data_IF_504408860770
#
_entry.id   IF_504408860770
#
_cell.length_a   1.000
_cell.length_b   1.000
_cell.length_c   1.000
_cell.angle_alpha   90.00
_cell.angle_beta   90.00
_cell.angle_gamma   90.00
#
_symmetry.space_group_name_H-M   'P 1'
#
loop_
_entity.id
_entity.type
_entity.pdbx_description
1 polymer ?
#
# COMPACT_ATOMS: atom_id res chain seq x y z
N UNK A 1 53.10 -47.30 -23.85
CA UNK A 1 52.30 -45.84 -24.11
C UNK A 1 51.16 -46.24 -23.23
N UNK A 2 51.20 -46.02 -21.87
CA UNK A 2 49.96 -45.52 -21.23
C UNK A 2 49.24 -44.90 -21.67
N UNK A 3 48.07 -45.87 -22.03
CA UNK A 3 47.12 -44.27 -22.19
C UNK A 3 45.93 -44.27 -20.72
N UNK A 4 46.20 -43.25 -20.45
CA UNK A 4 45.23 -42.81 -19.18
C UNK A 4 44.46 -42.34 -19.47
N UNK A 5 43.42 -43.44 -19.73
CA UNK A 5 41.96 -42.76 -19.86
C UNK A 5 41.19 -41.77 -18.86
N UNK A 6 41.46 -40.82 -19.54
CA UNK A 6 40.27 -39.79 -19.05
C UNK A 6 39.49 -39.84 -18.53
N UNK A 7 39.25 -40.14 -16.92
CA UNK A 7 37.97 -40.26 -16.25
C UNK A 7 37.07 -38.64 -16.73
N UNK A 8 35.65 -39.13 -16.86
CA UNK A 8 34.68 -38.39 -16.77
C UNK A 8 35.20 -37.44 -15.48
N UNK A 9 34.60 -36.02 -15.74
CA UNK A 9 34.32 -35.05 -14.68
C UNK A 9 33.41 -35.47 -13.23
N UNK A 10 32.20 -36.29 -13.85
CA UNK A 10 31.38 -36.62 -12.55
C UNK A 10 31.75 -38.23 -12.35
N UNK A 11 32.64 -39.14 -12.90
CA UNK A 11 33.27 -40.18 -12.15
C UNK A 11 34.33 -40.12 -11.18
N UNK A 12 35.02 -38.78 -11.69
CA UNK A 12 35.96 -38.28 -10.50
C UNK A 12 35.09 -37.82 -9.45
N UNK A 13 33.78 -36.79 -9.57
CA UNK A 13 33.30 -36.62 -8.37
C UNK A 13 32.54 -37.61 -7.38
N UNK A 14 32.05 -38.70 -8.12
CA UNK A 14 31.49 -39.63 -7.59
C UNK A 14 32.44 -40.68 -6.81
N UNK A 15 33.55 -40.82 -7.44
CA UNK A 15 34.63 -41.68 -6.82
C UNK A 15 35.26 -40.70 -5.40
N UNK A 16 35.31 -39.33 -5.50
CA UNK A 16 35.45 -38.08 -4.50
C UNK A 16 34.54 -38.26 -3.18
N UNK A 17 33.41 -38.52 -3.76
CA UNK A 17 32.04 -38.51 -3.02
C UNK A 17 32.15 -40.01 -2.13
N UNK A 18 31.99 -41.35 -2.92
CA UNK A 18 32.31 -42.17 -2.44
C UNK A 18 32.98 -42.59 -1.20
N UNK A 19 34.59 -41.99 -1.61
CA UNK A 19 35.63 -42.07 -0.68
C UNK A 19 35.46 -41.41 0.64
N UNK A 20 34.94 -39.82 0.59
CA UNK A 20 34.66 -39.06 1.43
C UNK A 20 32.95 -38.65 2.38
N UNK A 21 32.25 -38.84 1.60
CA UNK A 21 30.97 -38.71 1.88
C UNK A 21 30.72 -39.19 3.34
N UNK A 22 31.51 -40.16 4.26
CA UNK A 22 31.16 -40.50 5.08
C UNK A 22 31.53 -39.98 6.48
N UNK A 23 32.85 -39.09 5.89
CA UNK A 23 33.37 -38.40 6.97
C UNK A 23 33.20 -36.88 7.71
N UNK A 24 33.07 -36.79 8.83
CA UNK A 24 32.29 -36.02 9.56
C UNK A 24 33.20 -34.30 9.20
N UNK A 25 32.37 -33.73 9.20
CA UNK A 25 32.74 -32.44 8.87
C UNK A 25 33.86 -32.13 7.60
N UNK A 26 33.28 -32.30 6.54
CA UNK A 26 34.23 -32.04 5.44
C UNK A 26 33.24 -31.14 4.54
N UNK A 27 34.10 -29.96 4.23
CA UNK A 27 33.65 -29.46 3.06
C UNK A 27 34.27 -29.91 1.69
N UNK A 28 32.98 -30.19 1.10
CA UNK A 28 33.37 -30.36 -0.78
C UNK A 28 32.86 -29.01 -1.26
N UNK A 29 32.93 -28.17 -0.52
CA UNK A 29 33.15 -26.36 -1.54
C UNK A 29 34.80 -26.53 -1.34
N UNK A 30 35.37 -26.28 -0.39
CA UNK A 30 37.15 -26.31 -0.28
C UNK A 30 37.45 -27.55 -1.16
N UNK A 31 36.91 -28.52 -1.67
CA UNK A 31 37.37 -28.95 -2.42
C UNK A 31 36.79 -29.24 -3.95
N UNK A 32 35.78 -28.30 -4.28
CA UNK A 32 35.35 -27.89 -5.29
C UNK A 32 36.19 -26.79 -5.79
N UNK A 33 36.52 -25.65 -4.49
CA UNK A 33 37.19 -24.59 -4.87
C UNK A 33 38.83 -24.84 -5.46
N UNK A 34 39.46 -26.37 -4.89
CA UNK A 34 40.99 -26.44 -5.23
C UNK A 34 40.64 -27.57 -6.29
N UNK A 35 39.57 -27.84 -7.40
CA UNK A 35 39.11 -28.39 -8.76
C UNK A 35 38.98 -27.15 -9.69
N UNK A 36 38.69 -26.39 -9.74
CA UNK A 36 38.16 -24.75 -9.88
C UNK A 36 39.49 -24.42 -10.02
N UNK A 37 40.30 -23.97 -9.04
CA UNK A 37 42.31 -23.66 -9.11
C UNK A 37 42.65 -24.48 -10.31
N UNK A 38 42.77 -25.51 -10.15
CA UNK A 38 43.04 -26.34 -11.07
C UNK A 38 42.85 -26.74 -12.54
N UNK A 39 41.73 -25.81 -13.08
CA UNK A 39 40.91 -25.23 -14.03
C UNK A 39 40.02 -26.25 -14.66
N UNK A 40 39.24 -27.21 -13.62
CA UNK A 40 38.31 -28.05 -13.66
C UNK A 40 37.01 -27.75 -13.41
N UNK A 41 36.94 -26.91 -14.10
CA UNK A 41 35.34 -26.07 -13.57
C UNK A 41 34.43 -26.64 -13.54
N UNK A 42 34.01 -27.76 -14.77
CA UNK A 42 32.65 -29.22 -14.64
C UNK A 42 32.78 -30.07 -13.19
N UNK A 43 33.82 -30.65 -12.42
CA UNK A 43 34.54 -31.31 -11.68
C UNK A 43 34.15 -30.31 -10.33
N UNK A 44 34.18 -29.21 -10.63
CA UNK A 44 34.16 -28.40 -9.48
C UNK A 44 32.48 -27.70 -9.35
N UNK A 45 31.86 -27.59 -10.06
CA UNK A 45 30.37 -27.37 -9.99
C UNK A 45 30.06 -29.14 -9.60
N UNK A 46 30.18 -29.82 -9.99
CA UNK A 46 29.78 -31.49 -9.92
C UNK A 46 30.13 -31.97 -7.99
N UNK A 47 31.07 -31.48 -7.63
CA UNK A 47 31.50 -31.58 -6.36
C UNK A 47 30.60 -30.77 -5.09
N UNK A 48 30.62 -29.54 -5.90
CA UNK A 48 29.63 -28.71 -4.94
C UNK A 48 28.12 -28.72 -4.69
N UNK A 49 27.66 -29.77 -5.54
CA UNK A 49 26.27 -30.73 -5.65
C UNK A 49 26.21 -31.59 -4.63
N UNK A 50 27.35 -31.59 -3.62
CA UNK A 50 27.68 -32.89 -2.61
C UNK A 50 27.94 -31.97 -1.36
N UNK A 51 28.00 -30.43 -1.24
CA UNK A 51 28.30 -29.60 -0.31
C UNK A 51 26.58 -29.03 0.40
N UNK A 52 26.17 -29.73 1.62
CA UNK A 52 24.61 -29.33 2.40
C UNK A 52 24.42 -27.75 2.67
N UNK A 53 25.54 -27.20 2.91
CA UNK A 53 25.46 -25.28 3.38
C UNK A 53 25.13 -25.08 1.88
N UNK A 54 24.30 -24.58 1.65
CA UNK A 54 24.34 -23.53 0.81
C UNK A 54 24.72 -21.99 0.63
N UNK A 55 25.00 -21.95 1.83
CA UNK A 55 26.27 -20.47 2.34
C UNK A 55 27.40 -20.62 1.61
N UNK A 56 27.66 -22.01 1.43
CA UNK A 56 29.35 -22.03 1.07
C UNK A 56 29.20 -22.51 -0.36
N UNK A 57 28.27 -22.81 -1.01
CA UNK A 57 28.34 -23.57 -2.29
C UNK A 57 27.84 -21.91 -3.05
N UNK A 58 27.20 -21.26 -2.96
CA UNK A 58 26.73 -20.07 -3.93
C UNK A 58 27.78 -18.73 -4.17
N UNK A 59 28.68 -18.83 -2.92
CA UNK A 59 29.76 -17.76 -3.01
C UNK A 59 30.72 -18.46 -4.10
N UNK A 60 30.83 -19.52 -4.38
CA UNK A 60 32.21 -20.19 -4.99
C UNK A 60 31.57 -20.83 -6.42
N UNK A 61 29.84 -20.79 -6.46
CA UNK A 61 28.93 -20.39 -8.01
C UNK A 61 29.53 -19.26 -8.37
N UNK A 62 29.21 -18.46 -7.49
CA UNK A 62 29.69 -16.55 -8.32
C UNK A 62 31.20 -16.69 -8.75
N UNK A 63 32.10 -16.94 -7.91
CA UNK A 63 33.22 -16.88 -8.20
C UNK A 63 33.56 -17.67 -9.76
N UNK A 64 32.83 -18.86 -9.56
CA UNK A 64 33.23 -19.44 -10.69
C UNK A 64 32.34 -18.90 -12.14
N UNK A 65 31.73 -17.56 -12.27
CA UNK A 65 31.08 -16.97 -13.03
C UNK A 65 29.49 -17.50 -13.49
N UNK A 66 28.92 -18.53 -12.54
CA UNK A 66 27.63 -19.66 -12.75
C UNK A 66 26.74 -19.09 -12.24
N UNK A 67 26.65 -17.70 -12.72
CA UNK A 67 25.90 -16.75 -11.93
C UNK A 67 23.81 -17.09 -11.96
N UNK A 68 23.08 -17.64 -12.79
CA UNK A 68 22.35 -18.70 -12.40
C UNK A 68 21.93 -19.71 -11.81
N UNK A 69 23.17 -20.59 -12.00
CA UNK A 69 22.97 -21.61 -11.40
C UNK A 69 22.93 -21.03 -9.44
N UNK A 70 24.09 -20.45 -9.06
CA UNK A 70 23.94 -19.54 -7.90
C UNK A 70 22.77 -18.78 -7.14
N UNK A 71 21.43 -18.10 -8.27
CA UNK A 71 20.71 -17.76 -8.19
C UNK A 71 19.66 -18.79 -7.66
N UNK A 72 19.66 -19.49 -8.50
CA UNK A 72 18.62 -20.75 -8.29
C UNK A 72 19.33 -21.43 -7.12
N UNK A 73 20.18 -21.59 -6.35
CA UNK A 73 20.59 -22.33 -4.75
C UNK A 73 20.64 -21.76 -4.38
N UNK A 74 20.49 -19.94 -4.60
CA UNK A 74 20.08 -18.92 -3.39
C UNK A 74 19.04 -19.23 -2.72
N UNK A 75 18.01 -19.20 -3.97
CA UNK A 75 16.54 -19.61 -4.32
C UNK A 75 16.04 -20.96 -3.32
N UNK A 76 16.08 -21.75 -3.60
CA UNK A 76 16.44 -23.38 -3.06
C UNK A 76 16.87 -23.69 -1.78
N UNK A 77 17.67 -22.62 -1.09
CA UNK A 77 17.94 -22.76 0.57
C UNK A 77 16.83 -21.89 0.99
N UNK A 78 16.24 -20.96 0.64
CA UNK A 78 14.98 -20.11 1.16
C UNK A 78 16.06 -19.22 2.34
N UNK A 79 17.02 -18.77 1.86
CA UNK A 79 17.68 -17.33 2.51
C UNK A 79 17.55 -16.77 1.98
N UNK A 80 16.97 -15.58 2.47
CA UNK A 80 16.84 -14.50 1.74
C UNK A 80 17.93 -13.25 1.75
N UNK A 81 18.50 -13.63 2.64
CA UNK A 81 20.25 -12.20 2.86
C UNK A 81 21.28 -13.45 1.60
N UNK A 82 21.28 -14.60 1.36
CA UNK A 82 21.59 -15.15 0.53
C UNK A 82 21.23 -14.92 -1.36
N UNK A 83 20.15 -15.16 -1.03
CA UNK A 83 19.09 -14.37 -2.27
C UNK A 83 19.35 -13.02 -2.60
N UNK A 84 19.58 -11.75 -1.72
CA UNK A 84 20.05 -10.45 -1.61
C UNK A 84 21.29 -10.47 -2.38
N UNK A 85 22.18 -11.74 -1.43
CA UNK A 85 23.69 -11.49 -1.89
C UNK A 85 23.90 -11.88 -3.39
N UNK A 86 23.06 -12.53 -4.04
CA UNK A 86 23.01 -13.24 -5.16
C UNK A 86 22.63 -11.81 -6.17
N UNK A 87 21.55 -11.32 -5.83
CA UNK A 87 20.88 -10.63 -6.44
C UNK A 87 22.38 -9.22 -6.65
N UNK A 88 22.65 -8.72 -5.62
CA UNK A 88 23.30 -7.34 -5.58
C UNK A 88 24.88 -7.85 -6.35
N UNK A 89 25.28 -8.57 -6.31
CA UNK A 89 26.14 -9.37 -6.91
C UNK A 89 26.08 -9.16 -8.76
N UNK A 90 24.88 -9.62 -8.90
CA UNK A 90 24.88 -9.59 -10.29
C UNK A 90 24.13 -7.84 -10.90
N UNK A 91 23.54 -7.62 -10.06
CA UNK A 91 23.67 -5.78 -10.41
C UNK A 91 25.04 -5.34 -10.46
N UNK A 92 25.85 -5.87 -10.01
CA UNK A 92 27.17 -5.00 -10.38
C UNK A 92 28.09 -5.39 -11.71
N UNK A 93 27.54 -6.82 -11.95
CA UNK A 93 28.36 -7.62 -12.45
C UNK A 93 27.92 -7.12 -14.35
N UNK A 94 26.38 -7.20 -14.07
CA UNK A 94 25.59 -7.01 -15.39
C UNK A 94 25.56 -5.85 -16.03
N UNK A 95 24.84 -5.39 -16.99
CA UNK A 95 24.62 -4.31 -17.20
C UNK A 95 22.88 -4.20 -17.07
N UNK A 96 21.99 -3.49 -17.20
CA UNK A 96 21.10 -3.20 -16.24
C UNK A 96 19.91 -4.14 -17.64
N UNK A 97 20.04 -3.89 -18.52
CA UNK A 97 18.92 -4.94 -19.49
C UNK A 97 19.31 -6.64 -19.11
N UNK A 98 20.51 -7.10 -19.00
CA UNK A 98 21.01 -8.30 -18.66
C UNK A 98 20.55 -9.01 -17.73
N UNK A 99 20.72 -7.91 -16.40
CA UNK A 99 20.34 -7.99 -15.15
C UNK A 99 18.79 -8.23 -14.90
N UNK A 100 17.69 -7.39 -15.43
CA UNK A 100 16.36 -7.41 -15.73
C UNK A 100 15.96 -9.10 -16.57
N UNK A 101 16.08 -9.09 -17.48
CA UNK A 101 16.45 -10.49 -18.19
C UNK A 101 16.35 -11.54 -17.25
N UNK A 102 17.51 -11.83 -16.21
CA UNK A 102 17.84 -12.70 -15.37
C UNK A 102 16.82 -12.81 -14.25
N UNK A 103 16.41 -11.31 -13.44
CA UNK A 103 15.56 -11.56 -12.67
C UNK A 103 14.13 -11.99 -13.26
N UNK A 104 13.57 -11.14 -14.50
CA UNK A 104 11.99 -11.79 -15.09
C UNK A 104 12.12 -13.29 -15.02
N UNK A 105 12.94 -13.83 -15.11
CA UNK A 105 12.71 -15.80 -15.60
C UNK A 105 13.12 -16.09 -14.00
N UNK A 106 13.24 -15.35 -12.89
CA UNK A 106 13.26 -15.99 -11.74
C UNK A 106 12.31 -15.14 -10.64
N UNK A 107 10.93 -15.47 -10.75
CA UNK A 107 10.03 -14.76 -9.91
C UNK A 107 10.52 -14.29 -8.81
N UNK A 108 10.41 -15.22 -7.66
CA UNK A 108 10.99 -14.82 -5.89
C UNK A 108 12.36 -13.88 -6.12
N UNK A 109 13.23 -14.01 -7.04
CA UNK A 109 14.55 -13.02 -6.67
C UNK A 109 13.92 -11.32 -6.94
N UNK A 110 12.86 -11.66 -8.42
CA UNK A 110 12.16 -10.47 -8.80
C UNK A 110 11.18 -9.72 -7.57
N UNK A 111 10.88 -10.94 -6.84
CA UNK A 111 9.43 -9.91 -5.50
C UNK A 111 10.68 -9.71 -4.72
N UNK A 112 12.00 -9.99 -4.28
CA UNK A 112 12.92 -9.77 -3.05
C UNK A 112 13.47 -8.48 -3.59
N UNK A 113 14.30 -8.23 -5.08
CA UNK A 113 14.39 -7.29 -5.13
C UNK A 113 13.47 -6.18 -5.91
N UNK A 114 12.39 -5.75 -6.08
CA UNK A 114 11.04 -5.75 -5.63
C UNK A 114 11.39 -4.58 -4.49
N UNK A 115 11.04 -5.70 -3.73
CA UNK A 115 10.91 -5.35 -1.79
C UNK A 115 12.24 -4.53 -1.52
N UNK A 116 13.27 -4.64 -2.00
CA UNK A 116 14.65 -4.21 -1.66
C UNK A 116 14.19 -2.39 -2.48
N UNK A 117 13.50 -2.54 -3.46
CA UNK A 117 13.90 -1.09 -4.38
C UNK A 117 12.33 0.15 -3.42
N UNK A 118 11.63 -0.68 -2.68
CA UNK A 118 10.75 0.24 -2.13
C UNK A 118 11.49 0.79 -1.00
N UNK A 119 12.39 0.31 -0.68
CA UNK A 119 13.16 0.88 0.58
C UNK A 119 14.56 1.92 0.03
N UNK A 120 15.13 1.42 -0.98
CA UNK A 120 16.31 2.09 -1.13
C UNK A 120 16.31 2.37 -2.73
N UNK A 121 15.37 2.27 -3.01
CA UNK A 121 15.28 2.73 -4.98
C UNK A 121 14.40 2.86 -5.64
N UNK A 122 13.58 4.08 -5.44
CA UNK A 122 12.13 4.10 -5.63
C UNK A 122 12.15 4.31 -7.23
N UNK A 123 12.81 5.07 -7.78
CA UNK A 123 12.79 5.49 -9.14
C UNK A 123 13.13 3.75 -10.31
N UNK A 124 14.41 2.84 -9.95
CA UNK A 124 14.42 1.91 -10.17
C UNK A 124 12.94 1.10 -10.05
N UNK A 125 12.31 1.34 -8.84
CA UNK A 125 10.94 0.50 -9.14
C UNK A 125 9.54 0.56 -9.70
N UNK A 126 9.95 2.28 -10.02
CA UNK A 126 8.77 2.51 -11.38
C UNK A 126 8.97 2.14 -12.51
N UNK A 127 10.35 2.05 -12.72
CA UNK A 127 10.79 1.62 -14.10
C UNK A 127 10.39 -0.01 -13.74
N UNK A 128 10.45 -0.65 -12.97
CA UNK A 128 10.26 -2.62 -12.99
C UNK A 128 8.30 -2.33 -13.32
N UNK A 129 7.86 -1.52 -12.81
CA UNK A 129 6.33 -1.57 -12.58
C UNK A 129 6.20 -1.35 -13.93
N UNK A 130 6.85 0.19 -14.97
CA UNK A 130 6.57 0.35 -16.24
C UNK A 130 6.76 -0.72 -17.18
N UNK A 131 7.54 -1.71 -17.08
CA UNK A 131 8.55 -2.33 -17.93
C UNK A 131 7.51 -3.90 -17.77
N UNK A 132 7.02 -4.33 -16.89
CA UNK A 132 6.17 -5.75 -16.18
C UNK A 132 4.54 -4.77 -16.66
N UNK A 133 4.04 -3.78 -17.39
CA UNK A 133 3.21 -3.37 -17.82
C UNK A 133 2.14 -3.14 -16.46
N UNK A 134 2.71 -3.24 -15.07
CA UNK A 134 2.08 -3.40 -13.87
C UNK A 134 1.28 -2.00 -13.16
N UNK A 135 0.67 -1.57 -13.83
CA UNK A 135 -0.64 -0.27 -14.09
C UNK A 135 -1.15 -0.34 -12.81
N UNK A 136 -1.40 -1.41 -11.67
CA UNK A 136 -1.99 -1.14 -10.82
C UNK A 136 -0.61 -0.58 -9.90
N UNK A 137 0.97 -1.58 -9.10
CA UNK A 137 1.51 -0.64 -8.76
C UNK A 137 2.04 0.31 -9.08
N UNK A 138 2.20 1.34 -10.75
CA UNK A 138 2.59 2.37 -10.62
C UNK A 138 1.28 3.50 -10.14
N UNK A 139 0.13 3.01 -10.13
CA UNK A 139 -0.82 3.66 -9.82
C UNK A 139 -0.65 4.15 -8.26
N UNK A 140 -0.17 3.25 -7.62
CA UNK A 140 0.23 3.27 -6.27
C UNK A 140 1.12 3.83 -5.90
N UNK A 141 2.29 3.46 -6.62
CA UNK A 141 3.93 4.50 -6.50
C UNK A 141 3.13 6.39 -6.76
N UNK A 142 3.05 6.42 -7.43
CA UNK A 142 1.90 7.88 -7.61
C UNK A 142 1.62 8.56 -6.75
N UNK A 143 0.46 7.37 -6.09
CA UNK A 143 -0.09 8.32 -4.94
C UNK A 143 0.98 7.96 -3.61
N UNK A 144 1.60 7.56 -3.64
CA UNK A 144 2.43 7.49 -2.69
C UNK A 144 3.58 8.97 -2.74
N UNK A 145 4.09 8.54 -3.84
CA UNK A 145 4.93 10.48 -4.13
C UNK A 145 3.92 11.11 -4.04
N UNK A 146 2.53 11.62 -4.68
CA UNK A 146 1.87 12.89 -4.44
C UNK A 146 1.70 13.09 -2.68
N UNK A 147 1.88 12.47 -2.08
CA UNK A 147 1.86 13.03 -0.56
C UNK A 147 3.53 13.30 -0.18
N UNK A 148 4.21 13.17 -0.49
CA UNK A 148 5.65 13.60 -0.77
C UNK A 148 5.91 14.86 -1.31
N UNK A 149 4.82 15.62 -2.14
CA UNK A 149 4.99 16.92 -2.73
C UNK A 149 5.03 17.79 -1.78
N UNK A 150 5.39 19.03 -2.09
CA UNK A 150 4.95 20.26 -1.21
C UNK A 150 4.44 21.53 -2.03
N UNK A 151 3.75 20.88 -3.08
CA UNK A 151 2.73 22.37 -3.55
C UNK A 151 1.52 21.15 -4.22
N UNK A 152 0.54 22.03 -3.76
CA UNK A 152 -0.66 21.00 -4.73
C UNK A 152 -0.65 20.88 -5.89
N UNK A 153 -0.05 21.55 -6.65
CA UNK A 153 0.18 21.70 -8.50
C UNK A 153 0.98 20.35 -8.64
N UNK A 154 2.06 19.76 -7.90
CA UNK A 154 3.04 18.55 -7.90
C UNK A 154 1.71 17.78 -7.43
N UNK A 155 1.43 17.46 -6.54
CA UNK A 155 0.73 16.64 -5.49
C UNK A 155 -0.69 16.27 -6.70
N UNK A 156 -1.20 17.07 -7.16
CA UNK A 156 -2.25 17.07 -8.21
C UNK A 156 -2.19 16.39 -9.53
N UNK A 157 -0.91 16.59 -9.75
CA UNK A 157 -0.18 16.19 -11.15
C UNK A 157 0.53 14.79 -10.96
N UNK A 158 1.24 14.55 -9.53
CA UNK A 158 1.03 13.16 -9.14
C UNK A 158 0.32 12.06 -9.02
N UNK A 159 -1.31 12.59 -8.54
CA UNK A 159 -2.26 11.95 -8.61
C UNK A 159 -3.31 11.69 -9.83
N UNK A 160 -3.05 12.65 -10.93
CA UNK A 160 -3.70 12.45 -11.80
C UNK A 160 -2.78 11.33 -12.62
N UNK A 161 -1.49 11.13 -12.56
CA UNK A 161 -0.71 10.32 -12.93
C UNK A 161 -1.29 8.81 -12.70
N UNK A 162 -1.60 8.83 -11.00
CA UNK A 162 -2.38 7.66 -10.56
C UNK A 162 -3.49 7.18 -11.06
N UNK A 163 -4.41 8.42 -11.52
CA UNK A 163 -5.94 7.99 -11.82
C UNK A 163 -5.81 7.07 -13.41
N UNK A 164 -4.72 7.53 -14.28
CA UNK A 164 -4.43 7.41 -15.65
C UNK A 164 -3.89 6.16 -15.33
N UNK A 165 -2.51 5.50 -14.42
CA UNK A 165 -2.53 4.06 -14.40
C UNK A 165 -3.08 3.29 -13.71
N UNK A 166 -4.54 3.38 -12.94
CA UNK A 166 -5.23 2.42 -11.92
C UNK A 166 -6.23 3.15 -13.57
N UNK A 167 -6.73 3.23 -14.66
CA UNK A 167 -7.64 3.65 -15.21
C UNK A 167 -6.67 2.26 -16.44
N UNK A 168 -5.72 2.44 -16.80
CA UNK A 168 -5.13 0.99 -17.71
C UNK A 168 -5.25 0.00 -16.91
N UNK A 169 -5.21 -0.23 -15.84
CA UNK A 169 -5.54 -0.89 -14.90
C UNK A 169 -6.67 -1.77 -14.77
N UNK A 170 -7.87 -1.08 -15.27
CA UNK A 170 -9.01 -1.58 -15.18
C UNK A 170 -9.68 -1.32 -13.45
N UNK A 171 -9.09 -0.99 -12.62
CA UNK A 171 -9.30 -0.78 -11.27
C UNK A 171 -10.12 0.77 -11.04
N UNK A 172 -11.96 0.55 -11.24
CA UNK A 172 -12.57 1.44 -11.01
C UNK A 172 -12.75 2.22 -9.86
N UNK A 173 -12.46 1.31 -8.79
CA UNK A 173 -12.67 1.80 -7.38
C UNK A 173 -11.43 3.14 -7.43
N UNK A 174 -10.39 2.56 -7.86
CA UNK A 174 -8.72 3.37 -7.13
C UNK A 174 -8.77 4.64 -8.30
N UNK A 175 -9.21 4.12 -9.56
CA UNK A 175 -9.00 5.82 -10.60
C UNK A 175 -10.01 6.78 -9.70
N UNK A 176 -11.09 6.70 -9.20
CA UNK A 176 -12.34 7.13 -9.08
C UNK A 176 -11.99 7.96 -7.75
N UNK A 177 -11.55 7.30 -7.04
CA UNK A 177 -11.36 7.64 -5.51
C UNK A 177 -9.99 8.32 -5.92
N UNK A 178 -9.58 8.36 -6.27
CA UNK A 178 -8.27 9.41 -7.12
C UNK A 178 -8.64 10.65 -7.71
N UNK A 179 -9.55 10.55 -8.47
CA UNK A 179 -10.34 11.67 -9.01
C UNK A 179 -10.94 12.56 -8.41
N UNK A 180 -11.91 11.70 -7.23
CA UNK A 180 -12.35 12.59 -6.56
C UNK A 180 -11.45 13.21 -5.19
N UNK A 181 -10.36 12.34 -5.04
CA UNK A 181 -9.16 13.22 -4.03
C UNK A 181 -8.23 14.40 -4.52
N UNK A 182 -8.37 13.87 -6.24
CA UNK A 182 -7.96 15.24 -6.82
C UNK A 182 -9.34 16.89 -6.60
N UNK A 183 -10.52 16.42 -6.79
CA UNK A 183 -11.58 17.33 -6.94
C UNK A 183 -11.35 17.89 -5.60
N UNK A 184 -11.58 17.31 -4.40
CA UNK A 184 -11.48 17.27 -2.60
C UNK A 184 -10.27 18.64 -2.72
N UNK A 185 -9.07 18.09 -3.48
CA UNK A 185 -7.97 18.73 -2.62
C UNK A 185 -7.94 20.61 -3.29
N UNK A 186 -8.22 20.49 -4.81
CA UNK A 186 -8.44 21.67 -5.77
C UNK A 186 -9.45 22.28 -4.32
N UNK A 187 -10.65 21.70 -4.27
CA UNK A 187 -12.05 22.68 -3.65
C UNK A 187 -10.87 23.02 -2.41
N UNK A 188 -10.40 22.30 -1.46
CA UNK A 188 -10.03 22.79 -0.33
C UNK A 188 -8.74 24.12 -0.45
N UNK A 189 -8.42 23.78 -1.11
CA UNK A 189 -7.34 25.26 -1.52
C UNK A 189 -7.94 26.13 -1.67
N UNK A 190 -8.91 26.03 -2.70
CA UNK A 190 -10.24 27.62 -2.72
C UNK A 190 -10.22 28.26 -1.51
N UNK A 191 -11.00 26.77 -0.71
CA UNK A 191 -11.35 27.28 0.23
C UNK A 191 -10.88 27.99 1.54
N UNK A 192 -9.49 26.98 1.63
CA UNK A 192 -8.41 27.52 2.70
C UNK A 192 -8.17 29.47 2.19
N UNK A 193 -7.86 29.73 0.55
CA UNK A 193 -7.80 31.19 0.31
C UNK A 193 -8.66 31.78 0.68
N UNK A 194 -9.93 31.99 0.36
CA UNK A 194 -11.07 32.27 0.73
C UNK A 194 -11.38 32.66 1.90
N UNK A 195 -11.25 31.49 3.06
CA UNK A 195 -11.79 31.72 3.68
C UNK A 195 -10.57 32.25 5.45
N UNK A 196 -9.35 31.95 4.72
CA UNK A 196 -8.04 32.15 5.77
C UNK A 196 -7.67 31.10 6.93
N UNK A 197 -8.14 29.99 6.43
CA UNK A 197 -8.14 28.87 7.32
C UNK A 197 -7.97 27.68 6.64
N UNK A 198 -7.01 26.60 7.70
CA UNK A 198 -6.42 25.57 7.02
C UNK A 198 -7.56 24.16 6.60
N UNK A 199 -8.06 24.54 5.48
CA UNK A 199 -8.91 23.18 4.38
C UNK A 199 -8.07 22.53 4.39
N UNK A 200 -7.01 22.55 3.82
CA UNK A 200 -6.14 21.38 3.12
C UNK A 200 -5.89 19.86 3.55
N UNK A 201 -6.03 18.88 3.07
CA UNK A 201 -5.46 17.70 3.52
C UNK A 201 -6.67 16.95 4.82
N UNK A 202 -7.85 17.63 4.93
CA UNK A 202 -8.91 17.74 5.99
C UNK A 202 -9.72 16.19 5.39
N UNK A 203 -10.28 15.20 5.58
CA UNK A 203 -11.60 14.45 5.19
C UNK A 203 -12.55 15.05 4.21
N UNK A 204 -13.06 14.47 3.39
CA UNK A 204 -14.24 15.24 3.05
C UNK A 204 -15.53 15.58 4.29
N UNK A 205 -15.52 14.39 5.48
CA UNK A 205 -16.03 14.92 6.22
C UNK A 205 -15.71 16.36 7.64
N UNK A 206 -14.68 16.10 7.70
CA UNK A 206 -14.42 16.97 8.24
C UNK A 206 -14.13 18.28 7.39
N UNK A 207 -14.10 18.74 6.80
CA UNK A 207 -14.21 19.75 5.61
C UNK A 207 -15.73 20.10 5.86
N UNK A 208 -16.96 19.38 5.43
CA UNK A 208 -18.00 19.69 5.74
C UNK A 208 -18.28 19.84 6.86
N UNK A 209 -17.79 19.35 8.11
CA UNK A 209 -18.32 19.73 9.69
C UNK A 209 -17.47 21.13 9.96
N UNK A 210 -16.59 21.03 9.36
CA UNK A 210 -15.73 22.53 9.25
C UNK A 210 -16.45 23.30 9.03
N UNK A 211 -17.09 23.39 7.86
CA UNK A 211 -17.65 24.29 6.81
C UNK A 211 -18.71 24.74 8.15
N UNK A 212 -19.79 23.73 8.56
CA UNK A 212 -20.85 24.19 9.11
C UNK A 212 -20.39 24.43 10.51
N UNK A 213 -19.37 24.56 11.26
CA UNK A 213 -19.30 24.67 12.31
C UNK A 213 -18.91 26.60 12.24
N UNK A 214 -18.27 27.03 11.39
CA UNK A 214 -17.97 28.43 10.94
C UNK A 214 -18.96 28.79 9.82
N UNK A 215 -20.48 28.25 9.71
CA UNK A 215 -21.58 28.61 9.72
C UNK A 215 -21.73 28.85 8.13
N UNK A 216 -21.27 28.26 7.46
CA UNK A 216 -20.72 28.12 5.94
C UNK A 216 -22.07 27.39 5.34
N UNK A 217 -23.05 27.14 5.73
CA UNK A 217 -24.06 25.70 5.64
C UNK A 217 -24.46 25.95 4.16
N UNK A 218 -24.77 26.88 2.93
CA UNK A 218 -24.31 26.67 2.00
C UNK A 218 -23.70 26.01 1.22
N UNK A 219 -22.29 26.36 1.27
CA UNK A 219 -21.16 25.83 0.69
C UNK A 219 -20.97 24.01 1.29
N UNK A 220 -21.01 23.90 2.58
CA UNK A 220 -21.50 22.17 2.71
C UNK A 220 -22.44 22.08 2.37
N UNK A 221 -23.72 22.42 2.19
CA UNK A 221 -24.98 21.36 1.89
C UNK A 221 -24.69 21.56 0.14
N UNK A 222 -23.09 22.56 -0.84
CA UNK A 222 -22.73 21.98 -2.30
C UNK A 222 -21.86 20.91 -1.90
N UNK A 223 -21.03 20.96 -1.41
CA UNK A 223 -20.22 19.42 -1.16
C UNK A 223 -21.01 18.38 -0.39
N UNK A 224 -21.80 18.27 -0.13
CA UNK A 224 -22.84 16.35 -0.09
C UNK A 224 -23.90 16.82 -1.32
N UNK A 225 -24.02 17.81 -1.84
CA UNK A 225 -24.38 17.16 -3.79
C UNK A 225 -23.08 17.01 -4.55
N UNK A 226 -22.02 17.53 -4.50
CA UNK A 226 -20.91 17.11 -5.86
C UNK A 226 -20.34 16.43 -5.39
N UNK A 227 -20.24 15.86 -3.70
CA UNK A 227 -19.48 14.01 -3.62
C UNK A 227 -20.40 13.52 -3.35
N UNK A 228 -21.82 13.65 -3.15
CA UNK A 228 -22.68 12.76 -3.12
C UNK A 228 -22.90 11.66 -1.74
N UNK A 229 -22.36 12.63 -1.01
CA UNK A 229 -22.59 11.67 0.24
C UNK A 229 -23.89 11.42 0.93
N UNK A 230 -23.80 9.90 1.02
CA UNK A 230 -25.25 9.02 1.64
C UNK A 230 -26.22 9.89 2.16
N UNK A 231 -27.05 10.42 2.35
CA UNK A 231 -28.02 11.02 3.01
C UNK A 231 -28.22 11.08 4.52
N UNK A 232 -28.25 9.21 4.66
CA UNK A 232 -27.94 9.11 6.39
C UNK A 232 -26.73 9.61 7.25
N UNK A 233 -25.54 9.77 6.29
CA UNK A 233 -23.90 10.33 6.63
C UNK A 233 -24.17 11.89 6.60
N UNK A 234 -24.41 12.42 6.09
CA UNK A 234 -25.11 14.13 6.05
C UNK A 234 -25.69 14.29 6.75
N UNK A 235 -26.86 13.65 6.97
CA UNK A 235 -27.94 13.69 8.42
C UNK A 235 -26.99 13.83 9.71
N UNK A 236 -25.94 13.13 10.05
CA UNK A 236 -25.71 12.67 11.17
C UNK A 236 -24.36 13.86 11.07
N UNK A 237 -23.77 13.88 10.34
CA UNK A 237 -22.99 15.10 10.27
C UNK A 237 -23.29 16.20 10.81
N UNK A 238 -23.91 17.07 9.60
CA UNK A 238 -24.86 18.23 9.66
C UNK A 238 -25.88 18.55 11.43
N UNK A 239 -26.40 17.33 11.58
CA UNK A 239 -27.05 17.70 13.07
C UNK A 239 -26.31 17.73 14.18
N UNK A 240 -24.61 16.90 13.87
CA UNK A 240 -23.75 16.51 15.51
C UNK A 240 -22.87 18.30 15.17
N UNK A 241 -23.03 18.50 13.82
CA UNK A 241 -22.09 19.97 13.93
C UNK A 241 -22.85 21.30 14.15
N UNK A 242 -24.29 21.28 13.85
CA UNK A 242 -25.19 22.19 14.32
C UNK A 242 -24.91 22.46 15.83
N UNK A 243 -25.23 21.15 16.67
CA UNK A 243 -25.13 20.94 18.01
C UNK A 243 -23.94 21.51 18.64
N UNK A 244 -22.57 21.12 17.97
CA UNK A 244 -22.00 21.42 18.61
C UNK A 244 -21.84 23.07 18.44
N UNK A 245 -22.00 23.80 17.22
CA UNK A 245 -21.72 25.10 17.50
C UNK A 245 -23.10 26.04 17.82
N UNK A 246 -24.22 25.17 18.76
CA UNK A 246 -25.52 26.05 19.05
C UNK A 246 -25.94 26.36 18.12
N UNK A 247 -26.32 26.21 16.68
CA UNK A 247 -27.12 26.83 15.49
C UNK A 247 -28.42 25.88 15.48
N UNK A 248 -29.33 26.35 16.75
CA UNK A 248 -30.61 25.60 17.29
C UNK A 248 -31.33 26.34 15.70
N UNK A 249 -31.28 27.34 15.48
CA UNK A 249 -32.08 27.93 14.91
C UNK A 249 -31.89 27.09 13.01
N UNK A 250 -30.85 27.05 12.73
CA UNK A 250 -30.28 26.47 11.46
C UNK A 250 -30.55 24.93 11.67
N UNK A 251 -30.86 23.82 12.71
CA UNK A 251 -30.90 22.73 13.09
C UNK A 251 -32.42 22.33 12.99
N UNK A 252 -33.04 23.17 13.53
CA UNK A 252 -35.00 23.78 12.97
C UNK A 252 -35.07 23.49 11.63
N UNK A 253 -34.93 24.23 10.92
CA UNK A 253 -34.67 24.57 9.38
C UNK A 253 -34.47 23.13 8.90
N UNK A 254 -33.10 22.68 9.11
CA UNK A 254 -32.83 21.54 8.84
C UNK A 254 -33.58 20.42 8.78
N UNK A 255 -34.31 20.44 10.11
CA UNK A 255 -35.06 19.08 10.54
C UNK A 255 -36.34 19.08 9.82
N UNK A 256 -36.66 20.29 9.33
CA UNK A 256 -38.03 20.67 8.45
C UNK A 256 -37.74 20.70 6.62
N UNK A 257 -36.83 20.73 6.70
CA UNK A 257 -36.34 20.49 4.71
C UNK A 257 -36.54 19.30 4.36
N UNK A 258 -36.38 17.99 4.95
CA UNK A 258 -37.19 16.66 4.18
C UNK A 258 -37.16 15.59 5.26
N UNK A 259 -38.09 14.84 5.11
CA UNK A 259 -38.12 13.66 6.19
C UNK A 259 -36.84 13.16 7.15
N UNK A 260 -36.47 13.26 7.80
CA UNK A 260 -34.99 12.61 8.19
C UNK A 260 -35.18 11.13 7.85
N UNK A 261 -34.26 11.51 7.46
CA UNK A 261 -33.37 9.16 7.12
C UNK A 261 -32.74 9.04 8.55
N UNK A 262 -32.54 9.75 9.53
CA UNK A 262 -31.87 9.33 10.60
C UNK A 262 -33.00 9.28 11.66
N UNK A 263 -34.46 9.56 11.48
CA UNK A 263 -35.77 9.62 12.26
C UNK A 263 -35.19 10.98 13.12
N UNK A 264 -36.02 11.17 14.28
CA UNK A 264 -36.12 12.42 15.11
C UNK A 264 -35.46 12.56 16.53
N UNK A 265 -35.72 10.83 16.55
CA UNK A 265 -35.14 10.51 18.15
C UNK A 265 -33.29 11.12 18.44
N UNK A 266 -32.31 11.18 17.39
CA UNK A 266 -31.58 11.95 17.50
C UNK A 266 -31.53 12.93 17.94
N UNK A 267 -32.19 14.22 17.04
CA UNK A 267 -32.41 15.28 17.47
C UNK A 267 -32.79 15.45 18.86
N UNK A 268 -33.56 14.93 19.25
CA UNK A 268 -34.12 15.16 20.92
C UNK A 268 -32.73 14.70 21.72
N UNK A 269 -31.73 13.52 21.62
CA UNK A 269 -30.82 12.99 22.07
C UNK A 269 -29.47 13.85 22.03
N UNK A 270 -29.41 14.53 20.78
CA UNK A 270 -28.32 15.27 20.69
C UNK A 270 -28.65 17.12 21.27
N UNK A 271 -30.20 17.41 20.99
CA UNK A 271 -30.18 18.72 22.04
C UNK A 271 -30.11 18.42 23.44
N UNK A 272 -30.70 17.32 23.88
CA UNK A 272 -30.58 17.06 25.13
C UNK A 272 -29.31 16.97 25.86
N UNK A 273 -28.07 16.45 25.05
CA UNK A 273 -26.75 16.18 25.44
C UNK A 273 -26.27 17.93 25.40
N UNK A 274 -26.66 18.41 24.95
CA UNK A 274 -26.08 20.14 24.43
C UNK A 274 -26.77 21.19 26.00
N UNK A 275 -27.70 19.89 26.82
CA UNK A 275 -28.40 20.71 27.40
C UNK A 275 -29.63 21.74 27.15
N UNK A 276 -30.01 21.97 25.72
CA UNK A 276 -31.21 22.45 25.27
C UNK A 276 -32.27 21.79 25.20
N UNK A 277 -32.91 21.36 26.17
CA UNK A 277 -34.22 20.67 26.51
C UNK A 277 -35.07 20.94 25.68
N UNK A 278 -35.30 23.06 25.54
CA UNK A 278 -36.73 23.82 24.53
C UNK A 278 -36.53 23.31 23.39
N UNK A 279 -35.01 23.01 22.71
CA UNK A 279 -34.97 22.57 21.15
C UNK A 279 -35.70 20.54 20.94
N UNK A 280 -35.09 20.23 22.26
CA UNK A 280 -35.43 18.57 22.01
C UNK A 280 -36.68 18.74 22.19
N UNK A 281 -37.55 19.68 22.84
CA UNK A 281 -39.21 19.20 23.18
C UNK A 281 -39.68 19.32 21.53
N UNK A 282 -39.13 20.16 20.47
CA UNK A 282 -39.48 20.21 19.21
C UNK A 282 -39.89 19.10 18.36
N UNK A 283 -38.83 18.12 18.85
CA UNK A 283 -38.41 16.76 17.89
C UNK A 283 -39.32 15.66 18.67
N UNK A 284 -39.36 15.90 19.74
CA UNK A 284 -40.04 14.66 20.41
C UNK A 284 -41.34 14.27 19.73
N UNK A 285 -42.20 14.87 19.26
CA UNK A 285 -43.55 14.67 18.78
C UNK A 285 -43.17 14.25 17.72
N UNK A 286 -42.18 14.38 17.05
CA UNK A 286 -41.94 13.63 15.35
C UNK A 286 -40.90 12.28 15.49
N UNK A 287 -40.76 11.88 16.71
CA UNK A 287 -40.42 10.66 16.91
C UNK A 287 -41.45 9.46 16.86
N UNK A 288 -40.99 8.29 15.81
CA UNK A 288 -41.33 7.28 15.41
C UNK A 288 -42.30 6.95 16.89
N UNK A 289 -43.31 6.12 17.00
CA UNK A 289 -44.09 5.67 18.00
C UNK A 289 -43.35 4.35 19.24
N UNK A 290 -42.55 3.76 18.34
CA UNK A 290 -41.63 2.82 19.12
C UNK A 290 -40.83 3.32 19.36
N UNK A 291 -40.37 4.80 19.47
CA UNK A 291 -38.89 5.27 20.67
C UNK A 291 -39.65 6.46 20.81
N UNK A 292 -40.92 6.50 20.60
CA UNK A 292 -41.68 8.24 21.43
C UNK A 292 -41.58 7.86 23.48
N UNK A 293 -41.61 6.95 23.79
CA UNK A 293 -41.57 7.05 25.36
C UNK A 293 -39.51 7.43 25.97
N UNK A 294 -39.36 6.77 24.84
CA UNK A 294 -37.46 7.11 25.19
C UNK A 294 -37.62 8.78 24.77
N UNK A 295 -38.06 9.19 23.96
CA UNK A 295 -38.19 10.43 23.49
C UNK A 295 -38.71 11.77 24.63
N UNK A 296 -39.45 11.28 25.01
CA UNK A 296 -40.34 11.77 26.38
C UNK A 296 -39.89 11.95 27.30
N UNK A 297 -39.02 10.77 27.75
CA UNK A 297 -38.08 10.56 28.96
C UNK A 297 -37.02 11.50 29.53
N UNK A 298 -36.09 11.19 27.61
CA UNK A 298 -35.21 12.51 27.67
C UNK A 298 -35.50 13.79 27.96
N UNK A 299 -36.45 14.37 27.40
CA UNK A 299 -37.27 15.43 27.70
C UNK A 299 -37.65 15.90 29.33
N UNK A 300 -37.77 15.02 29.57
CA UNK A 300 -38.51 15.26 31.48
C UNK A 300 -39.91 15.48 30.69
N UNK A 301 -40.65 14.80 29.84
CA UNK A 301 -42.07 15.12 29.85
C UNK A 301 -42.76 14.00 29.95
N UNK A 302 -42.74 13.39 31.37
CA UNK A 302 -43.13 12.21 32.19
C UNK A 302 -44.39 12.36 32.74
N UNK A 303 -45.53 12.95 32.60
CA UNK A 303 -46.91 13.34 33.33
C UNK A 303 -47.67 14.46 33.23
N UNK A 304 -47.31 14.86 31.57
CA UNK A 304 -48.35 15.73 31.25
C UNK A 304 -49.75 14.68 30.33
#
# INVERSE_FOLDING_TARGET
>A
QVQQKDKSDEEVAHAINQKLGDTPGISYSEIAARAYDCGRTELAIKLLEYEPRSGEQVPLLLKMKRSKLALSKAIESGDTDLVYTVVLHLKNELNRGAFFMTLQNQPVALSLYRQFCKHQERETLKDLYNQDDNHQELGNFHVHASYAEKRIEGRVAALQSAQDAYSKAKKSFAAKATEEQVKLLRLQRHLQEDLDKPYVDLSLHDTVSTLILDGHHKRAEQLYRDFKIPDKRYWWLKLSALATRGDWEEMEKFSKSKKSPIGYLPFVEISVKHHNRYEAKKYAARVAPEQRVKALLLVGCVGQ
#
